data_IF_472740309760
#
_entry.id   IF_472740309760
#
_cell.length_a   1.000
_cell.length_b   1.000
_cell.length_c   1.000
_cell.angle_alpha   90.00
_cell.angle_beta   90.00
_cell.angle_gamma   90.00
#
_symmetry.space_group_name_H-M   'P 1'
#
loop_
_entity.id
_entity.type
_entity.pdbx_description
1 polymer ?
#
# COMPACT_ATOMS: atom_id res chain seq x y z
N UNK A 1 7.76 19.88 -14.63
CA UNK A 1 8.13 18.85 -14.14
C UNK A 1 7.50 18.86 -12.64
N UNK A 2 7.14 17.15 -12.61
CA UNK A 2 6.50 16.50 -11.47
C UNK A 2 7.64 16.42 -10.15
N UNK A 3 7.00 17.04 -9.12
CA UNK A 3 7.72 17.02 -7.76
C UNK A 3 7.81 15.81 -7.57
N UNK A 4 9.66 15.34 -7.32
CA UNK A 4 10.06 13.79 -6.64
C UNK A 4 9.06 13.41 -5.58
N UNK A 5 8.61 14.27 -5.11
CA UNK A 5 7.38 13.21 -3.98
C UNK A 5 6.35 12.84 -4.16
N UNK A 6 5.65 13.53 -5.59
CA UNK A 6 4.95 12.78 -6.24
C UNK A 6 4.78 11.69 -7.42
N UNK A 7 6.20 11.69 -8.12
CA UNK A 7 6.33 10.31 -8.22
C UNK A 7 7.10 9.58 -6.98
N UNK A 8 7.77 9.73 -6.31
CA UNK A 8 7.59 8.36 -5.56
C UNK A 8 5.88 7.72 -4.81
N UNK A 9 5.03 8.77 -4.59
CA UNK A 9 3.92 8.42 -4.61
C UNK A 9 2.93 7.64 -5.46
N UNK A 10 3.54 7.74 -6.57
CA UNK A 10 2.40 7.45 -7.75
C UNK A 10 3.36 5.70 -8.06
N UNK A 11 4.79 5.59 -7.40
CA UNK A 11 5.44 4.75 -7.69
C UNK A 11 5.51 3.78 -6.87
N UNK A 12 5.61 4.08 -5.53
CA UNK A 12 4.76 2.94 -4.38
C UNK A 12 3.37 2.83 -4.30
N UNK A 13 2.36 3.56 -5.02
CA UNK A 13 1.03 3.32 -5.25
C UNK A 13 0.66 1.84 -6.08
N UNK A 14 1.45 2.13 -7.07
CA UNK A 14 1.78 1.22 -8.05
C UNK A 14 1.92 -0.53 -7.44
N UNK A 15 2.77 -0.09 -6.71
CA UNK A 15 3.32 -1.74 -6.09
C UNK A 15 2.29 -1.77 -5.30
N UNK A 16 1.99 -0.92 -3.96
CA UNK A 16 1.02 -1.24 -3.09
C UNK A 16 -0.35 -1.96 -3.52
N UNK A 17 -0.81 -1.37 -5.14
CA UNK A 17 -2.17 -1.74 -5.36
C UNK A 17 -1.81 -3.40 -5.66
N UNK A 18 -0.70 -3.44 -6.27
CA UNK A 18 -0.73 -4.90 -6.87
C UNK A 18 -0.68 -6.04 -5.48
N UNK A 19 0.03 -5.70 -4.57
CA UNK A 19 0.41 -6.52 -3.72
C UNK A 19 -0.83 -6.44 -2.55
N UNK A 20 -2.26 -5.21 -2.31
CA UNK A 20 -2.88 -5.57 -1.54
C UNK A 20 -4.08 -6.24 -2.32
N UNK A 21 -4.13 -6.12 -3.81
CA UNK A 21 -5.09 -6.77 -4.50
C UNK A 21 -4.49 -8.14 -4.74
N UNK A 22 -3.26 -9.22 -4.68
CA UNK A 22 -2.75 -9.96 -4.38
C UNK A 22 -3.39 -11.21 -3.49
N UNK A 23 -2.85 -10.57 -2.37
CA UNK A 23 -3.13 -10.56 -0.77
C UNK A 23 -4.75 -10.64 -0.51
N UNK A 24 -5.44 -9.66 -1.29
CA UNK A 24 -7.22 -9.26 -1.44
C UNK A 24 -7.67 -11.19 -2.58
N UNK A 25 -7.25 -11.19 -3.37
CA UNK A 25 -7.82 -12.09 -4.29
C UNK A 25 -7.37 -13.65 -3.70
N UNK A 26 -6.07 -13.43 -3.35
CA UNK A 26 -5.66 -14.70 -2.63
C UNK A 26 -6.60 -15.09 -1.50
N UNK A 27 -7.36 -14.79 -0.46
CA UNK A 27 -7.95 -14.86 0.43
C UNK A 27 -9.39 -15.12 0.08
N UNK A 28 -9.74 -14.36 -1.04
CA UNK A 28 -11.13 -14.77 -1.61
C UNK A 28 -10.82 -16.17 -1.97
N UNK A 29 -10.39 -16.72 -2.98
CA UNK A 29 -9.60 -17.87 -3.58
C UNK A 29 -9.50 -18.81 -2.71
N UNK A 30 -8.73 -19.13 -1.32
CA UNK A 30 -8.64 -19.48 -0.20
C UNK A 30 -9.91 -20.29 0.32
N UNK A 31 -10.72 -19.32 0.49
CA UNK A 31 -12.05 -19.78 1.25
C UNK A 31 -12.98 -19.93 0.62
N UNK A 32 -13.74 -21.51 0.35
CA UNK A 32 -14.40 -22.16 -0.43
C UNK A 32 -15.87 -21.13 0.07
N UNK A 33 -16.00 -20.49 0.36
CA UNK A 33 -17.91 -19.77 0.62
C UNK A 33 -17.44 -18.35 -0.09
N UNK A 34 -16.23 -18.23 -0.19
CA UNK A 34 -15.78 -16.56 -0.91
C UNK A 34 -16.02 -16.75 -1.76
N UNK A 35 -14.55 -17.35 -2.26
CA UNK A 35 -14.87 -18.37 -3.52
C UNK A 35 -16.27 -18.42 -4.51
N UNK A 36 -17.27 -19.17 -4.53
CA UNK A 36 -18.63 -18.74 -4.61
C UNK A 36 -19.01 -17.85 -5.22
N UNK A 37 -18.63 -16.55 -4.57
CA UNK A 37 -19.04 -15.39 -4.36
C UNK A 37 -18.09 -14.62 -5.34
N UNK A 38 -17.09 -15.26 -6.07
CA UNK A 38 -15.54 -14.51 -6.58
C UNK A 38 -16.10 -13.40 -7.63
N UNK A 39 -16.98 -13.60 -8.48
CA UNK A 39 -17.35 -13.01 -9.29
C UNK A 39 -17.84 -11.50 -9.20
N UNK A 40 -18.51 -11.32 -7.57
CA UNK A 40 -18.56 -10.01 -7.02
C UNK A 40 -17.42 -9.78 -6.18
N UNK A 41 -16.80 -10.62 -5.28
CA UNK A 41 -15.79 -10.24 -4.43
C UNK A 41 -13.96 -10.04 -5.44
N UNK A 42 -13.79 -10.59 -6.30
CA UNK A 42 -12.52 -9.74 -7.08
C UNK A 42 -12.82 -8.33 -7.43
N UNK A 43 -13.99 -7.53 -8.09
CA UNK A 43 -13.89 -6.83 -8.37
C UNK A 43 -14.16 -5.42 -7.08
N UNK A 44 -15.36 -6.32 -5.89
CA UNK A 44 -14.58 -5.42 -4.81
C UNK A 44 -13.25 -5.42 -4.56
N UNK A 45 -12.16 -6.61 -4.38
CA UNK A 45 -11.18 -6.46 -4.24
C UNK A 45 -10.13 -5.05 -5.05
N UNK A 46 -10.21 -5.72 -5.99
CA UNK A 46 -9.82 -4.52 -7.37
C UNK A 46 -10.01 -2.81 -6.50
N UNK A 47 -11.23 -2.35 -6.13
CA UNK A 47 -11.77 -1.20 -5.85
C UNK A 47 -10.92 -0.78 -4.36
N UNK A 48 -11.27 -1.75 -3.77
CA UNK A 48 -10.53 -1.64 -2.11
C UNK A 48 -9.03 -1.52 -2.39
N UNK A 49 -8.26 -2.16 -3.02
CA UNK A 49 -6.79 -2.25 -3.40
C UNK A 49 -6.92 -0.48 -4.06
N UNK A 50 -7.86 0.21 -4.97
CA UNK A 50 -7.23 0.89 -5.93
C UNK A 50 -7.17 2.40 -4.56
N UNK A 51 -8.25 2.00 -3.55
CA UNK A 51 -8.50 3.29 -3.29
C UNK A 51 -7.61 3.04 -1.58
N UNK A 52 -7.34 1.55 -1.55
CA UNK A 52 -6.05 2.09 -0.05
C UNK A 52 -4.56 2.23 -0.41
N UNK A 53 -4.39 1.61 -1.89
CA UNK A 53 -3.27 2.31 -2.24
C UNK A 53 -2.61 3.74 -2.20
N UNK A 54 -3.25 4.50 -2.70
CA UNK A 54 -2.45 6.17 -2.35
C UNK A 54 -2.39 6.28 -1.09
N UNK A 55 -3.32 6.04 0.36
CA UNK A 55 -3.10 6.15 1.34
C UNK A 55 -2.24 5.47 1.87
N UNK A 56 -2.18 4.25 1.82
CA UNK A 56 -0.39 3.20 2.18
C UNK A 56 0.81 3.90 1.65
N UNK A 57 0.88 4.29 0.24
CA UNK A 57 1.78 5.01 -0.42
C UNK A 57 2.14 6.32 0.18
N UNK A 58 1.19 6.99 0.69
CA UNK A 58 1.46 8.59 1.17
C UNK A 58 1.92 8.16 2.28
N UNK A 59 2.29 7.44 3.08
CA UNK A 59 2.45 7.10 4.52
C UNK A 59 4.13 6.55 4.27
N UNK A 60 4.41 5.75 3.18
CA UNK A 60 5.09 5.02 2.91
C UNK A 60 6.13 5.77 2.53
N UNK A 61 6.10 7.13 1.61
CA UNK A 61 6.64 8.02 0.74
C UNK A 61 6.93 9.11 1.30
N UNK A 62 6.83 9.48 2.15
CA UNK A 62 6.47 10.37 3.27
C UNK A 62 7.59 10.25 4.41
N UNK A 63 7.73 8.93 4.42
CA UNK A 63 9.28 8.69 5.01
C UNK A 63 10.49 7.90 4.66
N UNK A 64 10.60 7.71 3.26
CA UNK A 64 11.19 7.42 2.55
C UNK A 64 12.32 8.83 2.39
N UNK A 65 11.55 9.88 2.73
CA UNK A 65 12.24 11.06 2.86
C UNK A 65 13.32 11.66 3.90
N UNK A 66 14.07 11.22 4.03
CA UNK A 66 15.33 12.23 5.12
C UNK A 66 14.71 13.52 5.26
N UNK A 67 14.21 13.92 4.86
CA UNK A 67 14.01 15.44 5.07
C UNK A 67 12.51 15.68 6.13
N UNK A 68 11.94 14.78 5.85
CA UNK A 68 10.68 14.28 6.88
C UNK A 68 11.12 13.53 8.32
N UNK A 69 12.42 13.18 8.27
CA UNK A 69 12.85 12.18 9.19
C UNK A 69 13.97 13.63 10.18
N UNK A 70 14.02 14.19 11.11
CA UNK A 70 14.82 15.11 11.53
C UNK A 70 16.05 13.85 12.41
N UNK A 71 17.21 14.50 12.59
CA UNK A 71 18.45 13.76 13.21
C UNK A 71 18.14 12.99 14.55
N UNK A 72 17.27 13.79 15.16
CA UNK A 72 16.56 13.23 16.77
C UNK A 72 15.37 12.03 16.28
N UNK A 73 14.50 12.03 15.04
CA UNK A 73 13.46 10.81 15.08
C UNK A 73 14.53 9.76 14.21
N UNK A 74 15.57 9.84 14.15
CA UNK A 74 16.24 8.46 13.52
C UNK A 74 17.52 8.13 14.42
N UNK A 75 17.42 8.71 15.30
CA UNK A 75 18.12 8.43 16.82
C UNK A 75 17.47 7.55 17.36
N UNK A 76 16.21 7.56 17.65
CA UNK A 76 14.84 7.14 18.40
C UNK A 76 14.53 5.92 18.12
N UNK A 77 14.75 5.38 16.84
CA UNK A 77 14.57 4.25 16.28
C UNK A 77 12.94 4.25 15.83
N UNK A 78 12.18 3.94 15.09
CA UNK A 78 11.14 3.57 14.66
C UNK A 78 10.48 2.15 15.31
N UNK A 79 9.28 2.02 15.90
CA UNK A 79 8.65 0.93 15.83
C UNK A 79 8.94 -0.34 15.10
N UNK A 80 8.95 -0.35 13.45
CA UNK A 80 9.42 -1.09 12.86
C UNK A 80 11.04 -0.88 12.65
N UNK A 81 11.86 -0.23 12.91
CA UNK A 81 13.11 -0.25 12.42
C UNK A 81 14.17 -1.26 13.54
N UNK A 82 13.67 -1.37 14.66
CA UNK A 82 14.18 -1.92 16.21
C UNK A 82 15.04 -0.78 16.82
#
# INVERSE_FOLDING_TARGET
MLSTNTWLKIICAMMINAVVFGVGAVTVLMIPALAAQAKYLIPAVVVISFVSAPFIASLIASRMRLRNWGKEHWREGDLISG
#
